data_IF_652783088048
#
_entry.id   IF_652783088048
#
_cell.length_a   1.000
_cell.length_b   1.000
_cell.length_c   1.000
_cell.angle_alpha   90.00
_cell.angle_beta   90.00
_cell.angle_gamma   90.00
#
_symmetry.space_group_name_H-M   'P 1'
#
loop_
_entity.id
_entity.type
_entity.pdbx_description
1 polymer ?
#
# COMPACT_ATOMS: atom_id res chain seq x y z
N UNK A 1 26.88 15.07 -7.24
CA UNK A 1 25.91 14.98 -6.14
C UNK A 1 24.94 16.31 -6.19
N UNK A 2 24.03 15.93 -5.97
CA UNK A 2 22.91 17.48 -5.41
C UNK A 2 23.33 18.16 -4.33
N UNK A 3 23.58 18.97 -3.94
CA UNK A 3 23.43 19.83 -2.66
C UNK A 3 22.68 19.87 -1.89
N UNK A 4 22.54 18.90 -0.89
CA UNK A 4 21.89 19.00 0.60
C UNK A 4 21.02 20.11 0.81
N UNK A 5 19.95 20.62 1.56
CA UNK A 5 19.31 21.01 2.04
C UNK A 5 19.29 21.05 3.35
N UNK A 6 19.55 22.71 4.15
CA UNK A 6 19.86 22.74 5.73
C UNK A 6 18.97 21.20 6.62
N UNK A 7 17.45 21.20 6.33
CA UNK A 7 16.87 20.16 6.58
C UNK A 7 17.64 18.82 6.44
N UNK A 8 17.41 18.47 4.73
CA UNK A 8 18.61 17.42 5.06
C UNK A 8 19.54 17.15 5.42
N UNK A 9 20.70 18.05 5.88
CA UNK A 9 21.71 17.86 6.43
C UNK A 9 21.42 17.35 8.29
N UNK A 10 20.72 18.15 8.67
CA UNK A 10 20.21 17.91 9.94
C UNK A 10 19.42 16.50 10.24
N UNK A 11 18.61 16.10 9.17
CA UNK A 11 18.39 14.66 9.27
C UNK A 11 19.31 13.59 8.96
N UNK A 12 20.07 14.10 8.45
CA UNK A 12 21.30 13.22 8.21
C UNK A 12 21.76 13.08 9.26
N UNK A 13 22.44 14.39 10.01
CA UNK A 13 22.84 14.23 10.64
C UNK A 13 22.99 13.59 12.33
N UNK A 14 21.65 12.86 12.54
CA UNK A 14 20.85 12.50 13.19
C UNK A 14 20.93 10.93 12.84
N UNK A 15 20.57 10.75 11.63
CA UNK A 15 20.85 8.69 11.28
C UNK A 15 22.33 8.72 11.22
N UNK A 16 22.60 7.51 12.11
CA UNK A 16 23.63 6.59 11.61
C UNK A 16 23.73 5.76 10.58
N UNK A 17 23.35 6.18 9.40
CA UNK A 17 23.52 5.11 8.33
C UNK A 17 24.01 3.77 7.92
N UNK A 18 24.87 3.54 8.83
CA UNK A 18 25.77 2.41 9.14
C UNK A 18 25.41 1.12 10.24
N UNK A 19 24.38 1.58 11.21
CA UNK A 19 23.25 0.78 12.14
C UNK A 19 21.87 0.61 11.29
N UNK A 20 21.93 -1.03 11.05
CA UNK A 20 20.19 -1.48 11.55
C UNK A 20 20.12 -1.30 12.71
N UNK A 21 18.34 -1.14 12.99
CA UNK A 21 17.59 -0.45 13.81
C UNK A 21 16.70 -1.44 13.65
N UNK A 22 15.83 -1.73 15.56
CA UNK A 22 14.93 -2.05 15.51
C UNK A 22 13.57 -1.62 15.54
N UNK A 23 12.68 -2.05 14.76
CA UNK A 23 11.50 -1.42 14.30
C UNK A 23 10.97 -0.64 14.82
N UNK A 24 10.45 -0.29 16.48
CA UNK A 24 10.28 0.51 17.21
C UNK A 24 11.08 1.66 17.50
N UNK A 25 12.24 1.25 17.13
CA UNK A 25 13.55 2.63 16.80
C UNK A 25 13.86 3.19 15.84
N UNK A 26 13.20 2.49 14.85
CA UNK A 26 13.54 3.30 13.52
C UNK A 26 12.24 3.77 13.14
N UNK A 27 11.07 3.78 13.83
CA UNK A 27 9.87 4.37 13.65
C UNK A 27 9.85 5.74 14.55
N UNK A 28 10.35 5.33 15.62
CA UNK A 28 10.58 6.38 16.43
C UNK A 28 11.39 7.91 15.89
N UNK A 29 12.67 6.89 15.03
CA UNK A 29 13.47 7.89 14.91
C UNK A 29 12.85 8.63 13.50
N UNK A 30 12.21 7.71 12.63
CA UNK A 30 11.90 8.41 11.73
C UNK A 30 10.94 9.68 11.78
N UNK A 31 9.80 9.55 12.89
CA UNK A 31 9.48 10.47 13.41
C UNK A 31 9.92 11.98 14.14
N UNK A 32 11.41 11.66 14.46
CA UNK A 32 12.18 12.74 14.37
C UNK A 32 13.04 13.47 13.51
N UNK A 33 13.26 13.05 12.40
CA UNK A 33 13.78 13.12 11.43
C UNK A 33 13.11 13.61 10.56
N UNK A 34 11.72 13.65 10.29
CA UNK A 34 10.69 14.40 9.72
C UNK A 34 10.48 15.79 9.61
N UNK A 35 10.75 16.55 8.58
CA UNK A 35 11.27 17.97 8.89
C UNK A 35 10.24 18.44 8.23
N UNK A 36 8.78 17.74 7.57
CA UNK A 36 7.69 18.71 6.77
C UNK A 36 6.78 19.30 7.34
N UNK A 37 6.05 19.92 6.46
CA UNK A 37 4.84 21.20 7.25
C UNK A 37 3.44 20.26 7.23
N UNK A 38 3.74 19.03 6.36
CA UNK A 38 2.29 18.58 5.82
C UNK A 38 2.29 16.70 7.15
N UNK A 39 1.03 16.43 6.53
CA UNK A 39 1.20 14.90 7.11
C UNK A 39 2.02 13.93 6.01
N UNK A 40 2.94 13.70 6.19
CA UNK A 40 4.01 12.74 5.41
C UNK A 40 3.58 11.48 5.56
N UNK A 41 3.37 10.49 4.84
CA UNK A 41 3.39 9.29 4.80
C UNK A 41 4.45 8.76 4.88
N UNK A 42 4.58 7.66 5.67
CA UNK A 42 5.85 6.58 6.14
C UNK A 42 5.51 4.95 5.08
N UNK A 43 7.00 5.06 4.47
CA UNK A 43 6.61 4.03 3.58
C UNK A 43 7.42 2.98 3.85
N UNK A 44 7.14 2.16 4.08
CA UNK A 44 8.31 0.68 3.94
C UNK A 44 8.98 0.55 2.81
N UNK A 45 10.01 -0.03 2.29
CA UNK A 45 10.60 -0.82 1.33
C UNK A 45 11.07 -2.03 1.72
N UNK A 46 10.31 -3.05 1.53
CA UNK A 46 11.13 -4.63 1.33
C UNK A 46 11.97 -5.08 0.05
N UNK A 47 13.43 -5.37 0.07
CA UNK A 47 13.72 -5.92 -0.79
C UNK A 47 13.57 -7.27 -0.82
N UNK A 48 13.25 -8.45 -1.98
CA UNK A 48 13.17 -9.88 -1.94
C UNK A 48 14.52 -10.34 -2.27
N UNK A 49 14.21 -11.67 -2.20
CA UNK A 49 14.97 -12.69 -2.76
C UNK A 49 14.18 -13.31 -4.06
N UNK A 50 13.51 -12.49 -4.73
CA UNK A 50 13.04 -13.06 -5.95
C UNK A 50 12.77 -13.14 -7.38
N UNK A 51 12.84 -13.61 -8.19
CA UNK A 51 12.93 -12.58 -9.41
C UNK A 51 11.49 -12.86 -10.17
N UNK A 52 11.40 -11.28 -10.01
CA UNK A 52 9.60 -11.26 -10.65
C UNK A 52 9.67 -11.17 -12.04
N UNK A 53 10.24 -11.86 -12.28
CA UNK A 53 10.41 -12.38 -13.95
C UNK A 53 9.52 -13.48 -14.42
N UNK A 54 9.61 -14.34 -13.02
CA UNK A 54 9.09 -15.28 -13.01
C UNK A 54 7.89 -15.50 -12.39
N UNK A 55 7.08 -15.88 -13.34
CA UNK A 55 5.49 -15.84 -12.79
C UNK A 55 5.07 -16.74 -11.88
N UNK A 56 5.81 -17.52 -10.92
CA UNK A 56 5.87 -18.57 -9.78
C UNK A 56 6.78 -17.26 -8.21
N UNK A 57 7.53 -16.94 -8.66
CA UNK A 57 8.17 -16.44 -7.85
C UNK A 57 7.59 -14.70 -8.08
N UNK A 58 6.55 -14.18 -8.66
CA UNK A 58 5.60 -13.01 -8.35
C UNK A 58 4.89 -12.78 -7.02
N UNK A 59 5.35 -11.94 -5.80
CA UNK A 59 4.63 -11.52 -5.19
C UNK A 59 3.74 -10.72 -5.10
N UNK A 60 2.34 -10.49 -4.29
CA UNK A 60 1.39 -10.20 -4.38
C UNK A 60 0.54 -10.27 -3.81
N UNK A 61 -0.18 -9.37 -2.86
CA UNK A 61 -1.20 -9.65 -1.65
C UNK A 61 -1.75 -8.61 -1.22
N UNK A 62 -2.07 -8.90 0.30
CA UNK A 62 -3.21 -7.88 0.78
C UNK A 62 -2.75 -7.88 2.15
N UNK A 63 -3.33 -6.42 2.51
CA UNK A 63 -2.78 -6.40 4.15
C UNK A 63 -3.68 -5.95 4.86
N UNK A 64 -4.60 -6.08 5.59
CA UNK A 64 -5.38 -5.04 6.58
C UNK A 64 -4.58 -4.44 8.14
N UNK A 65 -4.28 -3.40 7.88
CA UNK A 65 -3.24 -2.88 9.07
C UNK A 65 -4.22 -2.26 10.03
N UNK A 66 -3.95 -2.68 11.57
CA UNK A 66 -4.73 -2.68 12.52
C UNK A 66 -4.79 -1.00 13.01
N UNK A 67 -4.25 -0.11 12.47
CA UNK A 67 -4.28 1.13 13.28
C UNK A 67 -4.58 2.11 11.59
N UNK A 68 -5.14 1.19 10.33
CA UNK A 68 -5.57 1.88 9.15
C UNK A 68 -4.25 2.96 8.56
N UNK A 69 -4.15 3.42 7.69
CA UNK A 69 -3.17 4.15 6.91
C UNK A 69 -2.91 5.70 7.31
N UNK A 70 -4.05 6.04 7.46
CA UNK A 70 -4.22 7.45 8.23
C UNK A 70 -4.54 8.21 7.02
N UNK A 71 -5.20 7.46 5.86
CA UNK A 71 -5.50 8.06 4.23
C UNK A 71 -7.40 8.34 4.36
N UNK A 72 -8.09 9.19 3.91
CA UNK A 72 -8.98 9.12 3.73
C UNK A 72 -8.91 8.74 2.29
N UNK A 73 -9.94 7.02 2.19
CA UNK A 73 -9.57 6.64 0.84
C UNK A 73 -11.38 6.80 0.44
N UNK A 74 -10.98 7.70 -1.24
CA UNK A 74 -12.22 7.43 -2.09
C UNK A 74 -12.59 6.20 -2.39
N UNK A 75 -13.69 5.89 -2.47
CA UNK A 75 -14.21 4.50 -2.77
C UNK A 75 -15.11 4.54 -3.41
N UNK A 76 -15.25 3.81 -4.84
CA UNK A 76 -16.23 4.03 -5.88
C UNK A 76 -16.54 2.31 -6.00
N UNK A 77 -17.67 1.87 -5.86
CA UNK A 77 -18.29 0.93 -6.23
C UNK A 77 -19.10 0.50 -7.32
N UNK A 78 -18.37 -0.15 -8.13
CA UNK A 78 -19.18 -0.35 -9.30
C UNK A 78 -20.09 -1.61 -9.25
N UNK A 79 -21.22 -1.32 -9.21
CA UNK A 79 -22.56 -2.51 -8.91
C UNK A 79 -23.18 -2.13 -9.65
N UNK A 80 -24.38 -3.94 -9.48
CA UNK A 80 -25.53 -3.94 -9.90
C UNK A 80 -26.87 -2.97 -9.41
N UNK A 81 -27.95 -2.30 -9.97
CA UNK A 81 -28.78 -1.52 -9.36
C UNK A 81 -29.22 -2.05 -7.54
N UNK A 82 -29.14 -3.66 -7.51
CA UNK A 82 -29.97 -4.68 -6.51
C UNK A 82 -28.88 -4.29 -5.65
N UNK A 83 -27.34 -3.95 -5.60
CA UNK A 83 -26.46 -3.87 -4.69
C UNK A 83 -25.72 -2.60 -4.54
N UNK A 84 -26.17 -1.12 -4.72
CA UNK A 84 -26.26 -0.26 -4.77
C UNK A 84 -26.53 0.30 -3.33
N UNK A 85 -27.68 -0.23 -2.76
CA UNK A 85 -28.06 0.12 -1.35
C UNK A 85 -26.91 -0.35 -0.28
N UNK A 86 -26.42 -1.33 -0.28
CA UNK A 86 -25.52 -1.76 0.54
C UNK A 86 -24.35 -1.36 0.54
N UNK A 87 -24.07 -0.97 -0.97
CA UNK A 87 -22.61 -0.51 -1.42
C UNK A 87 -22.57 1.08 -0.50
N UNK A 88 -23.64 1.57 -0.45
CA UNK A 88 -24.16 3.21 -0.01
C UNK A 88 -23.98 3.18 1.80
N UNK A 89 -24.80 1.90 2.41
CA UNK A 89 -25.10 2.00 3.82
C UNK A 89 -23.32 1.38 4.15
N UNK A 90 -22.48 0.54 3.49
CA UNK A 90 -21.12 -0.14 3.49
C UNK A 90 -20.39 1.48 3.87
N UNK A 91 -21.10 2.35 3.35
CA UNK A 91 -19.98 3.81 3.27
C UNK A 91 -18.96 3.89 1.88
N UNK A 92 -19.31 3.61 0.99
CA UNK A 92 -18.77 3.70 -0.52
C UNK A 92 -19.09 5.40 -0.78
N UNK A 93 -18.27 6.13 -1.16
CA UNK A 93 -18.33 7.63 -1.47
C UNK A 93 -18.74 7.77 -2.94
N UNK A 94 -18.85 6.89 -3.88
CA UNK A 94 -19.21 6.69 -5.13
C UNK A 94 -20.24 5.22 -5.52
N UNK A 95 -21.16 5.59 -6.07
CA UNK A 95 -22.14 4.41 -6.10
C UNK A 95 -22.44 4.53 -7.86
N UNK A 96 -22.69 3.49 -8.17
CA UNK A 96 -23.53 3.05 -9.47
C UNK A 96 -22.73 2.29 -10.48
N UNK A 97 -23.03 2.22 -12.06
CA UNK A 97 -22.22 1.03 -12.67
C UNK A 97 -22.33 2.34 -14.37
N UNK A 98 -23.19 2.18 -14.98
CA UNK A 98 -23.20 2.70 -16.36
C UNK A 98 -22.27 4.44 -16.40
N UNK A 99 -23.50 5.22 -14.89
CA UNK A 99 -23.02 6.77 -15.69
C UNK A 99 -21.23 6.80 -15.13
N UNK A 100 -20.60 6.04 -13.93
CA UNK A 100 -19.47 5.87 -13.87
C UNK A 100 -18.16 5.21 -15.03
N UNK A 101 -19.17 4.55 -15.36
CA UNK A 101 -18.21 3.59 -16.90
C UNK A 101 -18.52 4.99 -17.72
N UNK A 102 -18.87 5.98 -17.94
CA UNK A 102 -18.71 6.98 -19.23
C UNK A 102 -18.21 8.30 -18.24
N UNK A 103 -18.14 8.41 -16.85
CA UNK A 103 -17.23 9.48 -16.79
C UNK A 103 -15.86 8.72 -16.84
N UNK A 104 -15.23 8.06 -16.64
CA UNK A 104 -14.19 6.78 -16.61
C UNK A 104 -13.72 7.15 -17.98
N UNK A 105 -14.83 6.58 -19.02
CA UNK A 105 -14.20 6.97 -20.38
C UNK A 105 -13.90 8.36 -20.59
N UNK A 106 -14.16 9.29 -20.18
CA UNK A 106 -14.44 10.78 -20.64
C UNK A 106 -13.06 11.05 -19.36
N UNK A 107 -12.09 10.07 -18.95
CA UNK A 107 -10.63 10.31 -18.02
C UNK A 107 -11.22 10.69 -16.24
N UNK A 108 -12.34 10.67 -15.68
CA UNK A 108 -12.46 10.64 -14.53
C UNK A 108 -11.68 9.76 -13.81
N UNK A 109 -10.97 9.64 -13.12
CA UNK A 109 -10.39 8.83 -12.09
C UNK A 109 -9.82 9.66 -10.29
N UNK A 110 -10.96 10.39 -10.16
CA UNK A 110 -11.01 10.92 -9.08
C UNK A 110 -11.42 10.05 -7.65
N UNK A 111 -10.64 8.75 -7.93
CA UNK A 111 -11.01 8.06 -6.94
C UNK A 111 -9.60 7.20 -6.25
N UNK A 112 -9.37 6.86 -4.88
CA UNK A 112 -8.14 5.76 -4.76
C UNK A 112 -8.48 4.41 -5.21
N UNK A 113 -9.48 3.73 -4.82
CA UNK A 113 -10.52 2.23 -5.14
C UNK A 113 -10.99 2.02 -5.67
N UNK A 114 -10.93 1.11 -6.74
CA UNK A 114 -12.76 0.74 -7.57
C UNK A 114 -12.87 -0.69 -6.87
N UNK A 115 -14.43 -0.97 -6.39
CA UNK A 115 -14.42 -1.98 -6.34
C UNK A 115 -15.77 -2.60 -7.25
N UNK A 116 -15.97 -3.69 -7.45
CA UNK A 116 -16.78 -4.11 -8.44
C UNK A 116 -17.31 -5.99 -8.05
N UNK A 117 -18.55 -5.97 -8.87
CA UNK A 117 -18.72 -7.57 -8.46
C UNK A 117 -18.23 -8.31 -10.32
N UNK A 118 -17.89 -9.71 -9.98
CA UNK A 118 -17.82 -10.32 -10.59
C UNK A 118 -18.37 -9.90 -12.49
N UNK A 119 -19.84 -10.04 -12.92
CA UNK A 119 -20.46 -9.88 -13.87
C UNK A 119 -20.01 -8.39 -14.26
N UNK A 120 -19.49 -7.41 -13.34
CA UNK A 120 -19.56 -5.68 -14.01
C UNK A 120 -18.11 -6.20 -14.47
N UNK A 121 -17.38 -7.01 -14.34
CA UNK A 121 -15.63 -7.13 -14.87
C UNK A 121 -15.96 -7.02 -16.85
N UNK A 122 -16.30 -7.48 -16.91
CA UNK A 122 -16.59 -7.41 -18.51
C UNK A 122 -16.78 -6.28 -19.46
N UNK A 123 -17.80 -5.50 -18.65
CA UNK A 123 -17.80 -4.27 -19.09
C UNK A 123 -16.36 -3.37 -18.62
N UNK A 124 -15.49 -3.46 -17.89
CA UNK A 124 -14.42 -2.48 -17.00
C UNK A 124 -13.60 -3.15 -18.23
N UNK A 125 -13.43 -4.32 -19.10
CA UNK A 125 -12.08 -4.42 -19.85
C UNK A 125 -11.65 -3.07 -20.77
N UNK A 126 -12.80 -2.92 -21.53
CA UNK A 126 -12.14 -1.68 -22.37
C UNK A 126 -11.59 -0.11 -21.79
N UNK A 127 -12.04 -0.42 -20.27
CA UNK A 127 -11.56 0.67 -19.33
C UNK A 127 -10.06 0.97 -18.98
N UNK A 128 -9.30 -0.69 -18.80
CA UNK A 128 -7.94 -0.97 -18.57
C UNK A 128 -7.24 -0.67 -19.00
N UNK A 129 -7.14 0.51 -20.29
CA UNK A 129 -5.95 1.59 -20.73
C UNK A 129 -6.01 2.76 -20.09
N UNK A 130 -6.99 3.03 -19.73
CA UNK A 130 -7.36 4.54 -18.49
C UNK A 130 -6.88 3.89 -16.64
N UNK A 131 -7.52 3.10 -16.54
CA UNK A 131 -7.36 2.34 -15.27
C UNK A 131 -6.08 1.41 -14.50
N UNK A 132 -5.55 0.87 -16.14
CA UNK A 132 -4.34 0.13 -15.89
C UNK A 132 -2.85 0.96 -15.14
N UNK A 133 -2.57 1.99 -15.90
CA UNK A 133 -1.40 2.76 -15.54
C UNK A 133 -1.87 3.55 -13.84
N UNK A 134 -2.71 3.72 -13.71
CA UNK A 134 -3.37 4.70 -12.49
C UNK A 134 -3.37 3.28 -11.17
N UNK A 135 -3.06 2.09 -11.45
CA UNK A 135 -3.44 0.77 -10.42
C UNK A 135 -4.93 1.14 -10.09
N UNK A 136 -5.86 1.48 -10.39
CA UNK A 136 -7.27 1.16 -9.96
C UNK A 136 -8.11 0.14 -10.94
N UNK A 137 -7.64 -0.97 -11.55
CA UNK A 137 -8.04 -1.62 -11.83
C UNK A 137 -7.97 -2.88 -10.94
N UNK A 138 -9.57 -2.73 -11.01
CA UNK A 138 -10.00 -4.30 -9.55
C UNK A 138 -9.32 -5.26 -10.19
N UNK A 139 -9.42 -6.12 -9.09
CA UNK A 139 -8.31 -7.54 -9.14
C UNK A 139 -9.32 -8.33 -7.93
N UNK A 140 -8.97 -9.77 -8.66
CA UNK A 140 -9.49 -10.76 -7.61
C UNK A 140 -8.84 -11.00 -6.74
N UNK A 141 -7.89 -10.89 -6.70
CA UNK A 141 -6.71 -11.56 -5.67
C UNK A 141 -5.76 -10.69 -4.98
N UNK A 142 -6.42 -9.19 -5.16
CA UNK A 142 -6.60 -8.18 -3.95
C UNK A 142 -8.01 -7.58 -3.28
N UNK A 143 -8.76 -8.79 -3.44
CA UNK A 143 -10.43 -8.60 -3.12
C UNK A 143 -10.83 -7.35 -3.13
N UNK A 144 -10.64 -6.74 -4.14
CA UNK A 144 -11.15 -5.85 -4.78
C UNK A 144 -12.42 -5.65 -6.39
N UNK A 145 -12.64 -7.48 -6.68
CA UNK A 145 -13.67 -7.88 -6.99
C UNK A 145 -14.33 -8.93 -6.33
N UNK A 146 -15.45 -8.59 -5.87
CA UNK A 146 -16.20 -10.01 -4.92
C UNK A 146 -17.59 -9.64 -5.24
N UNK A 147 -18.37 -11.00 -4.45
CA UNK A 147 -19.93 -10.63 -4.50
C UNK A 147 -20.32 -9.92 -2.97
N UNK A 148 -19.31 -9.92 -2.18
CA UNK A 148 -19.62 -9.19 -0.85
C UNK A 148 -18.99 -7.69 -0.78
N UNK A 149 -19.49 -6.86 -1.50
CA UNK A 149 -18.93 -5.29 -1.91
C UNK A 149 -19.24 -4.58 -0.43
N UNK A 150 -20.06 -4.82 0.26
CA UNK A 150 -20.35 -4.69 1.83
C UNK A 150 -19.24 -4.58 2.74
N UNK A 151 -18.59 -5.81 2.67
CA UNK A 151 -17.62 -5.90 3.47
C UNK A 151 -16.43 -5.41 2.76
N UNK A 152 -16.49 -5.64 1.51
CA UNK A 152 -14.66 -5.10 1.34
C UNK A 152 -14.66 -3.46 1.23
N UNK A 153 -15.72 -2.70 1.20
CA UNK A 153 -15.76 -1.33 1.32
C UNK A 153 -15.24 -1.54 2.53
N UNK A 154 -15.79 -2.08 3.62
CA UNK A 154 -15.59 -1.25 4.90
C UNK A 154 -14.07 -1.94 5.15
N UNK A 155 -13.65 -2.85 4.58
CA UNK A 155 -12.09 -3.31 5.22
C UNK A 155 -10.88 -2.22 3.99
N UNK A 156 -11.44 -2.30 3.06
CA UNK A 156 -10.89 -0.79 2.50
C UNK A 156 -10.57 0.28 3.34
N UNK A 157 -11.47 0.49 3.65
CA UNK A 157 -12.28 2.13 4.80
C UNK A 157 -11.21 1.69 5.99
N UNK A 158 -11.05 0.76 6.43
CA UNK A 158 -10.36 0.15 7.42
C UNK A 158 -8.97 -0.01 7.39
N UNK A 159 -8.67 0.36 6.06
CA UNK A 159 -7.06 0.39 6.47
C UNK A 159 -6.74 -0.95 5.29
N UNK A 160 -7.42 -1.58 4.36
CA UNK A 160 -6.48 -2.65 3.44
C UNK A 160 -5.71 -1.48 2.48
N UNK A 161 -4.64 -2.37 2.73
CA UNK A 161 -3.86 -2.39 1.35
C UNK A 161 -3.61 -2.91 0.52
N UNK A 162 -2.80 -2.99 -0.60
CA UNK A 162 -2.76 -3.85 -1.64
C UNK A 162 -0.76 -4.05 -1.91
N UNK A 163 -0.18 -4.95 -2.14
CA UNK A 163 1.57 -4.90 -2.57
C UNK A 163 1.77 -5.95 -3.62
N UNK A 164 2.51 -5.40 -3.95
CA UNK A 164 3.32 -5.95 -5.24
C UNK A 164 4.45 -5.77 -5.34
N UNK A 165 5.27 -7.17 -5.88
CA UNK A 165 6.97 -6.55 -5.64
C UNK A 165 6.89 -6.34 -7.69
N UNK A 166 7.44 -5.04 -7.57
CA UNK A 166 8.15 -4.80 -8.78
C UNK A 166 9.34 -5.38 -9.63
N UNK A 167 9.62 -4.81 -10.64
CA UNK A 167 10.52 -5.12 -11.41
C UNK A 167 11.92 -5.55 -10.86
N UNK A 168 12.35 -4.90 -9.70
CA UNK A 168 13.50 -4.98 -9.39
C UNK A 168 13.97 -5.82 -7.89
N UNK A 169 12.39 -6.32 -8.04
CA UNK A 169 12.23 -7.16 -6.30
C UNK A 169 11.77 -6.99 -5.27
N UNK A 170 11.35 -5.70 -4.98
CA UNK A 170 11.23 -4.45 -4.12
C UNK A 170 9.81 -4.62 -4.08
N UNK A 171 9.26 -4.91 -2.56
CA UNK A 171 8.16 -4.28 -2.29
C UNK A 171 8.03 -2.73 -1.66
N UNK A 172 6.85 -1.68 -2.25
CA UNK A 172 6.87 -0.60 -1.28
C UNK A 172 5.49 -0.37 -1.27
N UNK A 173 5.31 -0.10 0.17
CA UNK A 173 3.86 -0.22 1.14
C UNK A 173 3.96 1.51 1.86
N UNK A 174 3.22 2.25 1.66
CA UNK A 174 3.01 3.12 2.44
C UNK A 174 1.88 2.46 3.85
N UNK A 175 2.29 2.64 5.31
CA UNK A 175 2.11 1.89 6.00
C UNK A 175 1.74 2.31 7.28
N UNK A 176 1.43 4.27 7.15
CA UNK A 176 1.16 5.30 8.29
C UNK A 176 1.11 6.46 7.30
N UNK A 177 0.85 7.29 8.98
CA UNK A 177 1.38 8.76 8.53
C UNK A 177 1.88 9.20 9.49
N UNK A 178 2.78 10.47 9.64
CA UNK A 178 3.73 10.79 10.71
C UNK A 178 2.91 11.51 11.49
N UNK A 179 1.82 11.51 11.55
CA UNK A 179 0.70 11.96 12.87
C UNK A 179 0.67 10.88 13.66
N UNK A 180 0.65 9.68 13.17
CA UNK A 180 0.70 8.47 14.20
C UNK A 180 1.67 8.53 14.78
N UNK A 181 1.69 7.49 16.38
CA UNK A 181 2.34 7.40 17.33
C UNK A 181 3.52 6.27 16.91
N UNK A 182 4.93 6.49 17.41
CA UNK A 182 6.02 5.21 16.94
C UNK A 182 5.51 3.80 17.02
N UNK A 183 4.74 3.82 18.00
CA UNK A 183 4.35 2.19 18.27
C UNK A 183 2.92 1.28 17.30
N UNK A 184 2.29 2.80 16.77
CA UNK A 184 1.44 2.44 15.97
C UNK A 184 2.27 2.11 14.26
N UNK A 185 3.08 3.00 14.47
CA UNK A 185 3.61 2.69 12.63
C UNK A 185 4.81 1.51 12.99
N UNK A 186 4.93 1.06 13.81
CA UNK A 186 5.68 -0.55 14.36
C UNK A 186 5.06 -1.52 13.77
N UNK A 187 3.76 -1.40 14.49
CA UNK A 187 3.13 -2.35 14.72
C UNK A 187 2.35 -2.50 13.17
N UNK A 188 1.81 -1.50 12.76
CA UNK A 188 1.84 -1.81 10.86
C UNK A 188 2.66 -2.29 10.17
N UNK A 189 3.74 -1.60 10.27
CA UNK A 189 4.75 -2.16 9.60
C UNK A 189 5.00 -3.51 9.35
N UNK A 190 4.84 -4.06 11.62
CA UNK A 190 5.65 -5.39 11.51
C UNK A 190 4.28 -6.37 11.11
N UNK A 191 3.07 -5.90 11.15
CA UNK A 191 1.63 -6.87 10.34
C UNK A 191 2.18 -6.71 8.47
N UNK A 192 2.34 -5.92 8.12
CA UNK A 192 3.16 -5.95 6.82
C UNK A 192 3.83 -7.29 6.36
N UNK A 193 5.35 -6.99 7.42
CA UNK A 193 6.45 -7.72 7.17
C UNK A 193 5.76 -9.01 7.47
N UNK A 194 5.26 -9.52 8.14
CA UNK A 194 4.47 -10.66 8.86
C UNK A 194 3.74 -11.07 7.36
N UNK A 195 3.30 -10.47 6.84
CA UNK A 195 2.17 -10.60 5.87
C UNK A 195 3.65 -11.32 4.38
N UNK A 196 4.20 -10.12 4.43
CA UNK A 196 5.19 -10.77 3.22
C UNK A 196 5.90 -11.85 3.32
N UNK A 197 6.19 -12.43 4.67
CA UNK A 197 7.05 -13.61 5.53
C UNK A 197 5.72 -14.94 4.68
N UNK A 198 4.73 -14.59 5.52
CA UNK A 198 3.78 -15.84 5.14
C UNK A 198 3.74 -16.15 3.61
N UNK A 199 3.49 -15.02 2.94
CA UNK A 199 3.36 -15.15 1.19
C UNK A 199 4.87 -15.62 0.14
N UNK A 200 5.52 -15.58 1.39
CA UNK A 200 6.63 -17.01 0.74
C UNK A 200 6.60 -17.71 -0.48
N UNK A 201 7.11 -17.55 -1.57
CA UNK A 201 6.95 -18.64 -2.83
C UNK A 201 7.57 -19.73 -2.40
N UNK A 202 7.26 -21.19 -2.88
CA UNK A 202 8.19 -22.13 -2.42
C UNK A 202 9.22 -22.17 -3.42
N UNK A 203 9.45 -21.24 -4.49
CA UNK A 203 10.48 -21.25 -5.55
C UNK A 203 11.42 -20.41 -5.16
N UNK A 204 11.49 -19.72 -4.50
CA UNK A 204 11.98 -19.00 -3.85
C UNK A 204 13.28 -19.78 -2.83
N UNK A 205 14.75 -19.44 -3.06
CA UNK A 205 15.64 -20.55 -2.50
C UNK A 205 16.27 -19.18 -1.99
N UNK A 206 17.49 -19.30 -0.78
CA UNK A 206 18.18 -18.87 0.63
C UNK A 206 17.58 -17.60 1.29
N UNK A 207 17.43 -16.45 1.25
CA UNK A 207 17.42 -15.55 2.55
C UNK A 207 16.16 -14.93 1.46
N UNK A 208 14.99 -14.46 2.00
CA UNK A 208 14.03 -14.18 1.24
C UNK A 208 13.42 -12.66 1.62
N UNK A 209 14.09 -12.34 2.53
CA UNK A 209 14.34 -10.95 2.73
C UNK A 209 15.59 -10.43 2.83
N UNK A 210 16.00 -9.90 1.95
CA UNK A 210 17.52 -9.53 1.91
C UNK A 210 17.98 -7.35 2.73
N UNK A 211 16.94 -7.40 2.42
CA UNK A 211 17.11 -5.62 3.14
C UNK A 211 15.42 -5.02 3.39
N UNK A 212 15.12 -4.31 5.12
CA UNK A 212 13.97 -3.34 5.11
C UNK A 212 14.27 -1.95 5.43
N UNK A 213 13.82 -1.23 4.50
CA UNK A 213 14.21 0.09 4.52
C UNK A 213 12.71 0.93 5.17
N UNK A 214 12.65 1.89 6.20
CA UNK A 214 11.42 2.84 5.76
C UNK A 214 11.97 4.11 5.67
N UNK A 215 11.03 4.70 5.78
CA UNK A 215 11.46 6.26 5.22
C UNK A 215 10.12 6.93 5.52
N UNK A 216 9.90 8.55 5.69
CA UNK A 216 8.63 9.30 5.65
C UNK A 216 9.25 10.28 3.96
N UNK A 217 8.14 10.60 3.69
CA UNK A 217 7.92 11.76 2.75
C UNK A 217 9.31 12.82 2.74
N UNK A 218 10.42 12.64 1.81
CA UNK A 218 11.15 13.60 2.03
C UNK A 218 12.63 13.28 2.85
N UNK A 219 12.33 12.80 3.69
CA UNK A 219 13.36 12.03 4.67
C UNK A 219 14.38 11.44 4.39
N UNK A 220 15.26 10.80 5.06
CA UNK A 220 16.49 10.06 4.20
C UNK A 220 15.87 8.34 4.95
N UNK A 221 16.57 7.45 4.47
CA UNK A 221 15.58 5.84 4.83
C UNK A 221 16.43 5.71 5.79
N UNK A 222 15.98 4.95 6.60
CA UNK A 222 16.60 4.17 8.56
C UNK A 222 16.43 2.73 7.77
N UNK A 223 17.46 1.89 7.96
CA UNK A 223 17.81 0.53 7.82
C UNK A 223 16.76 -0.42 9.17
N UNK A 224 16.30 -1.13 8.84
CA UNK A 224 15.61 -2.20 9.84
C UNK A 224 16.33 -3.44 9.78
N UNK A 225 16.77 -4.11 11.11
CA UNK A 225 17.27 -5.13 10.90
C UNK A 225 16.39 -6.61 11.01
N UNK A 226 16.48 -7.46 9.70
CA UNK A 226 15.62 -7.97 9.32
C UNK A 226 15.74 -9.12 10.63
N UNK A 227 16.70 -9.66 11.57
CA UNK A 227 16.18 -10.15 12.77
C UNK A 227 15.28 -9.92 13.23
N UNK A 228 15.09 -8.85 13.65
CA UNK A 228 13.90 -8.21 14.37
C UNK A 228 12.96 -8.39 14.29
N UNK A 229 12.51 -9.18 12.74
CA UNK A 229 10.93 -8.93 12.24
C UNK A 229 10.85 -10.81 12.12
N UNK A 230 11.95 -11.58 11.60
CA UNK A 230 11.82 -12.97 11.60
C UNK A 230 11.33 -13.76 12.93
#
# INVERSE_FOLDING_TARGET
MARLTKKQKEAHAKLDSTKSLDLNAASALIKEITNVKFDASVDIAVRLGVDPRKANQMVRGVVTLTHGTGKDVKVLALVTPDKEAEAQEAGADYVGLDEYLQKIKGGWTDVDVIITMPSVMGKLGPLGRVLGPRGLMPNPKTGTVTMDVAKAVKEVKAGKIDFKVDKTGIIHAAVAKSSFDADKIAENANELLQTIIKLKPTASKGAYIKSVFMSSTMSPSVEVDVKSVS
#
